data_IF_897788637722
#
_entry.id   IF_897788637722
#
_cell.length_a   1.000
_cell.length_b   1.000
_cell.length_c   1.000
_cell.angle_alpha   90.00
_cell.angle_beta   90.00
_cell.angle_gamma   90.00
#
_symmetry.space_group_name_H-M   'P 1'
#
loop_
_entity.id
_entity.type
_entity.pdbx_description
1 polymer ?
#
# COMPACT_ATOMS: atom_id res chain seq x y z
N UNK A 1 -52.44 -64.57 -7.94
CA UNK A 1 -51.00 -64.55 -7.47
C UNK A 1 -50.74 -64.00 -8.69
N UNK A 2 -50.69 -62.10 -8.43
CA UNK A 2 -50.10 -61.75 -9.24
C UNK A 2 -48.80 -60.61 -8.54
N UNK A 3 -47.94 -60.75 -8.09
CA UNK A 3 -46.79 -60.13 -7.37
C UNK A 3 -45.97 -60.07 -8.55
N UNK A 4 -45.52 -58.58 -8.87
CA UNK A 4 -43.98 -58.18 -8.96
C UNK A 4 -43.97 -57.55 -10.23
N UNK A 5 -43.93 -57.35 -10.59
CA UNK A 5 -43.06 -56.68 -11.82
C UNK A 5 -42.79 -55.05 -11.55
N UNK A 6 -41.79 -55.14 -10.86
CA UNK A 6 -40.76 -53.65 -10.07
C UNK A 6 -40.14 -53.47 -11.73
N UNK A 7 -40.64 -52.86 -12.85
CA UNK A 7 -39.80 -52.37 -13.75
C UNK A 7 -39.91 -50.83 -14.07
N UNK A 8 -39.41 -49.84 -12.75
CA UNK A 8 -39.17 -48.79 -13.15
C UNK A 8 -37.39 -48.62 -13.52
N UNK A 9 -37.22 -48.02 -14.54
CA UNK A 9 -35.69 -47.58 -14.48
C UNK A 9 -35.08 -46.32 -13.81
N UNK A 10 -35.33 -45.76 -12.59
CA UNK A 10 -35.17 -45.03 -12.22
C UNK A 10 -33.56 -44.41 -11.29
N UNK A 11 -32.88 -44.43 -12.26
CA UNK A 11 -31.20 -44.41 -12.52
C UNK A 11 -31.56 -42.89 -12.23
N UNK A 12 -31.47 -42.29 -11.08
CA UNK A 12 -31.12 -41.13 -10.60
C UNK A 12 -29.91 -40.84 -11.45
N UNK A 13 -29.51 -40.32 -13.04
CA UNK A 13 -28.47 -40.31 -13.57
C UNK A 13 -28.24 -38.74 -13.12
N UNK A 14 -27.34 -38.29 -11.72
CA UNK A 14 -27.45 -37.15 -11.74
C UNK A 14 -26.33 -36.45 -12.40
N UNK A 15 -26.99 -35.14 -12.77
CA UNK A 15 -25.95 -34.77 -13.64
C UNK A 15 -25.04 -34.50 -13.48
N UNK A 16 -24.08 -35.08 -14.08
CA UNK A 16 -22.43 -34.86 -14.07
C UNK A 16 -22.30 -32.82 -14.50
N UNK A 17 -22.65 -32.45 -13.64
CA UNK A 17 -21.77 -30.97 -13.56
C UNK A 17 -20.62 -30.69 -13.53
N UNK A 18 -19.52 -31.83 -14.33
CA UNK A 18 -18.06 -31.66 -14.36
C UNK A 18 -18.26 -30.67 -15.80
N UNK A 19 -18.04 -29.42 -15.62
CA UNK A 19 -16.87 -29.07 -16.89
C UNK A 19 -17.80 -27.02 -16.66
N UNK A 20 -18.59 -26.94 -15.90
CA UNK A 20 -19.58 -25.33 -15.70
C UNK A 20 -18.51 -24.24 -15.14
N UNK A 21 -17.50 -24.53 -14.28
CA UNK A 21 -17.45 -23.71 -13.13
C UNK A 21 -15.91 -22.81 -13.61
N UNK A 22 -15.13 -23.33 -14.30
CA UNK A 22 -14.12 -22.55 -15.20
C UNK A 22 -14.58 -21.40 -16.17
N UNK A 23 -15.25 -21.91 -16.85
CA UNK A 23 -15.98 -21.42 -18.15
C UNK A 23 -16.65 -20.16 -17.83
N UNK A 24 -17.91 -20.01 -16.77
CA UNK A 24 -18.49 -19.26 -15.79
C UNK A 24 -17.52 -18.23 -15.26
N UNK A 25 -16.26 -18.76 -14.60
CA UNK A 25 -15.64 -17.63 -13.99
C UNK A 25 -14.74 -16.85 -14.75
N UNK A 26 -14.17 -17.12 -16.12
CA UNK A 26 -13.65 -16.41 -17.09
C UNK A 26 -14.93 -15.15 -17.51
N UNK A 27 -16.45 -15.35 -17.73
CA UNK A 27 -17.07 -15.01 -18.60
C UNK A 27 -17.72 -13.64 -17.38
N UNK A 28 -17.61 -13.37 -16.49
CA UNK A 28 -18.08 -12.19 -16.10
C UNK A 28 -16.55 -11.40 -15.43
N UNK A 29 -16.16 -10.70 -16.02
CA UNK A 29 -14.91 -9.67 -15.63
C UNK A 29 -15.65 -8.64 -14.58
N UNK A 30 -16.87 -8.32 -13.95
CA UNK A 30 -17.76 -7.39 -13.91
C UNK A 30 -18.30 -7.87 -12.58
N UNK A 31 -18.01 -8.84 -11.88
CA UNK A 31 -18.61 -9.76 -10.82
C UNK A 31 -17.43 -9.47 -9.69
N UNK A 32 -16.40 -8.93 -9.72
CA UNK A 32 -15.17 -8.12 -9.00
C UNK A 32 -14.57 -7.23 -9.37
N UNK A 33 -14.75 -5.88 -8.79
CA UNK A 33 -13.75 -5.02 -8.87
C UNK A 33 -12.26 -4.51 -9.50
N UNK A 34 -12.30 -5.96 -9.95
CA UNK A 34 -10.62 -6.50 -10.24
C UNK A 34 -9.90 -5.10 -11.44
N UNK A 35 -10.49 -4.94 -12.55
CA UNK A 35 -10.41 -4.19 -13.78
C UNK A 35 -9.87 -2.66 -13.11
N UNK A 36 -11.12 -2.07 -12.24
CA UNK A 36 -10.99 -1.17 -11.65
C UNK A 36 -9.74 -0.76 -10.79
N UNK A 37 -9.63 -2.01 -9.67
CA UNK A 37 -8.72 -2.16 -8.81
C UNK A 37 -7.13 -2.05 -9.20
N UNK A 38 -7.32 -2.66 -10.37
CA UNK A 38 -5.54 -2.97 -11.52
C UNK A 38 -5.02 -1.74 -12.30
N UNK A 39 -6.28 -1.08 -12.52
CA UNK A 39 -5.84 0.46 -13.26
C UNK A 39 -5.49 1.41 -12.03
N UNK A 40 -6.45 0.87 -10.98
CA UNK A 40 -5.88 2.21 -9.59
C UNK A 40 -4.83 2.15 -8.95
N UNK A 41 -4.19 0.69 -8.45
CA UNK A 41 -2.81 0.74 -8.21
C UNK A 41 -2.10 1.16 -9.29
N UNK A 42 -2.37 0.57 -10.52
CA UNK A 42 -1.44 0.98 -11.94
C UNK A 42 -1.51 2.31 -11.59
N UNK A 43 -2.30 3.33 -11.66
CA UNK A 43 -1.87 4.66 -11.53
C UNK A 43 -1.33 5.24 -10.10
N UNK A 44 -1.47 4.64 -9.09
CA UNK A 44 -0.51 5.29 -7.71
C UNK A 44 0.38 4.93 -8.14
N UNK A 45 1.09 3.13 -8.76
CA UNK A 45 2.46 2.95 -8.96
C UNK A 45 2.71 4.10 -9.67
N UNK A 46 2.21 4.77 -10.82
CA UNK A 46 2.32 5.26 -12.05
C UNK A 46 2.99 6.76 -11.18
N UNK A 47 2.07 7.02 -10.33
CA UNK A 47 2.14 8.54 -9.66
C UNK A 47 2.95 8.78 -8.73
N UNK A 48 3.31 7.64 -8.32
CA UNK A 48 4.78 7.51 -7.25
C UNK A 48 6.27 7.59 -8.01
N UNK A 49 6.18 6.89 -9.23
CA UNK A 49 7.22 7.08 -9.79
C UNK A 49 7.92 8.71 -9.90
N UNK A 50 7.67 9.42 -10.06
CA UNK A 50 8.51 10.57 -10.01
C UNK A 50 8.99 10.86 -8.95
N UNK A 51 8.05 10.95 -7.86
CA UNK A 51 8.55 11.19 -6.37
C UNK A 51 9.48 10.12 -5.89
N UNK A 52 9.87 8.73 -6.38
CA UNK A 52 10.65 8.24 -6.04
C UNK A 52 11.80 8.49 -6.96
N UNK A 53 11.89 8.85 -8.05
CA UNK A 53 12.98 9.32 -9.25
C UNK A 53 13.27 10.65 -7.99
N UNK A 54 12.62 11.90 -7.64
CA UNK A 54 13.53 12.57 -7.22
C UNK A 54 13.69 12.11 -5.59
N UNK A 55 13.67 11.82 -5.02
CA UNK A 55 14.29 11.10 -3.76
C UNK A 55 15.39 10.36 -3.78
N UNK A 56 15.11 9.13 -5.17
CA UNK A 56 16.96 8.87 -5.49
C UNK A 56 18.25 10.02 -5.60
N UNK A 57 17.17 10.92 -6.49
CA UNK A 57 17.96 12.17 -7.00
C UNK A 57 19.11 12.93 -5.92
N UNK A 58 17.49 13.22 -4.46
CA UNK A 58 18.15 14.07 -3.40
C UNK A 58 19.03 13.08 -2.85
N UNK A 59 18.93 12.17 -2.90
CA UNK A 59 20.38 11.15 -2.21
C UNK A 59 20.98 10.98 -2.67
N UNK A 60 21.01 10.78 -4.32
CA UNK A 60 22.36 10.97 -5.42
C UNK A 60 23.41 11.81 -5.67
N UNK A 61 22.57 13.29 -5.37
CA UNK A 61 22.95 15.07 -4.89
C UNK A 61 23.41 15.11 -3.69
N UNK A 62 22.98 14.25 -2.38
CA UNK A 62 24.03 14.53 -1.28
C UNK A 62 25.20 14.36 -0.87
N UNK A 63 25.96 13.52 -1.86
CA UNK A 63 27.26 13.20 -1.87
C UNK A 63 28.27 14.52 -1.38
N UNK A 64 27.68 15.74 -1.76
CA UNK A 64 28.25 16.80 -1.36
C UNK A 64 27.39 17.73 -0.24
N UNK A 65 26.08 17.51 0.05
CA UNK A 65 25.10 18.32 0.58
C UNK A 65 25.33 18.30 1.93
N UNK A 66 25.96 19.13 2.72
CA UNK A 66 26.18 19.69 3.92
C UNK A 66 25.33 19.62 5.14
N UNK A 67 25.35 18.66 6.35
CA UNK A 67 24.29 18.81 6.82
C UNK A 67 23.62 19.91 7.22
N UNK A 68 22.22 19.12 7.29
CA UNK A 68 21.12 19.69 7.16
C UNK A 68 20.99 19.78 9.15
N UNK A 69 21.63 20.91 9.90
CA UNK A 69 21.33 21.54 10.91
C UNK A 69 20.25 21.43 11.67
N UNK A 70 18.78 20.81 11.05
CA UNK A 70 17.58 21.65 11.14
C UNK A 70 17.09 21.33 12.61
N UNK A 71 18.17 21.04 13.76
CA UNK A 71 17.59 20.96 15.37
C UNK A 71 19.14 20.97 15.97
N UNK A 72 19.19 22.25 16.30
CA UNK A 72 20.33 22.51 16.79
C UNK A 72 20.01 23.43 18.04
N UNK A 73 19.82 22.49 19.10
CA UNK A 73 20.16 22.87 20.71
C UNK A 73 20.91 23.81 21.38
N UNK A 74 21.97 23.73 20.48
CA UNK A 74 23.39 24.49 21.23
C UNK A 74 23.24 25.28 21.82
N UNK A 75 22.28 26.39 21.07
CA UNK A 75 22.20 27.66 21.71
C UNK A 75 21.61 28.02 22.66
N UNK A 76 20.65 26.95 22.99
CA UNK A 76 20.30 26.67 24.34
C UNK A 76 20.60 26.57 25.57
N UNK A 77 21.50 25.50 25.41
CA UNK A 77 21.66 25.17 26.63
C UNK A 77 23.47 24.23 26.97
N UNK A 78 24.26 24.26 25.73
CA UNK A 78 25.37 23.65 25.33
C UNK A 78 26.39 24.50 25.08
N UNK A 79 26.39 25.65 24.61
CA UNK A 79 27.28 26.58 24.67
C UNK A 79 27.38 27.93 25.73
N UNK A 80 28.65 27.72 26.30
CA UNK A 80 28.89 27.69 27.74
C UNK A 80 29.44 29.13 27.69
N UNK A 81 29.54 30.32 26.51
CA UNK A 81 29.22 31.62 26.37
C UNK A 81 28.57 32.39 24.91
N UNK A 82 27.97 31.77 24.45
CA UNK A 82 26.91 32.53 23.67
C UNK A 82 25.40 31.28 23.52
N UNK A 83 24.91 30.75 24.93
CA UNK A 83 23.63 30.50 25.19
C UNK A 83 22.55 31.21 25.76
N UNK A 84 21.54 31.33 25.31
CA UNK A 84 20.49 32.17 25.88
C UNK A 84 20.38 32.47 27.50
N UNK A 85 20.44 30.85 27.84
CA UNK A 85 20.23 30.57 29.36
C UNK A 85 21.45 31.19 29.90
N UNK A 86 22.61 31.47 29.60
CA UNK A 86 24.17 31.75 30.07
C UNK A 86 24.09 33.27 30.24
N UNK A 87 23.48 34.16 29.10
CA UNK A 87 23.22 35.84 28.94
C UNK A 87 23.04 36.64 30.01
N UNK A 88 23.73 36.95 30.79
CA UNK A 88 23.14 37.86 31.96
C UNK A 88 22.33 39.17 31.52
N UNK A 89 23.63 39.74 30.16
CA UNK A 89 22.60 41.23 29.68
C UNK A 89 21.12 40.95 29.08
N UNK A 90 20.77 39.69 28.78
CA UNK A 90 19.08 38.88 28.19
C UNK A 90 18.22 39.27 29.10
N UNK A 91 18.94 38.38 30.53
CA UNK A 91 17.97 38.47 31.51
C UNK A 91 17.53 39.67 32.45
N UNK A 92 18.48 40.95 32.26
CA UNK A 92 18.35 41.96 32.67
C UNK A 92 17.16 42.99 32.37
N UNK A 93 16.61 42.21 30.83
CA UNK A 93 15.56 43.37 29.23
C UNK A 93 14.31 43.53 30.32
N UNK A 94 13.75 42.63 31.13
CA UNK A 94 12.69 42.40 31.91
C UNK A 94 11.89 43.38 32.64
#
# INVERSE_FOLDING_TARGET
>A
MSESVLTGPQTHALPRARGGFVRRWVRNPWRRPTILATITWGYLAWSLIPLVIAIAVSFNASRSSSSVHLFSLQWWWTDPSDSLLHDPELHSAV
#
